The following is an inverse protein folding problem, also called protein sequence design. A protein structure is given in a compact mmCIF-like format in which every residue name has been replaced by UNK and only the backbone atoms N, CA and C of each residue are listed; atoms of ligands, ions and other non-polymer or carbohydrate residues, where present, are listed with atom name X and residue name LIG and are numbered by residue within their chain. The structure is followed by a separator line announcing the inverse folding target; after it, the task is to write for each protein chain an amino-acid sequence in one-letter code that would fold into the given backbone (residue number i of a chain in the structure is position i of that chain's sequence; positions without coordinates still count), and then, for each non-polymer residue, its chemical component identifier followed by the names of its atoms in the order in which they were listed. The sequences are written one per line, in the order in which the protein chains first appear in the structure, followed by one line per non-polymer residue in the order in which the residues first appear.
data_IF_176718567987
#
_entry.id   IF_176718567987
#
_cell.length_a   1.000
_cell.length_b   1.000
_cell.length_c   1.000
_cell.angle_alpha   90.00
_cell.angle_beta   90.00
_cell.angle_gamma   90.00
#
_symmetry.space_group_name_H-M   'P 1'
#
loop_
_entity.id
_entity.type
_entity.pdbx_description
1 polymer ?
#
# COMPACT_ATOMS: atom_id res chain seq x y z
N UNK A 1 -13.96 19.03 -40.82
CA UNK A 1 -15.00 18.12 -40.02
C UNK A 1 -13.90 17.38 -39.52
N UNK A 2 -12.95 16.45 -40.55
CA UNK A 2 -11.96 15.30 -39.44
C UNK A 2 -11.68 16.08 -38.70
N UNK A 3 -10.83 17.25 -38.55
CA UNK A 3 -9.65 17.54 -37.30
C UNK A 3 -10.55 18.08 -36.26
N UNK A 4 -11.68 18.19 -36.45
CA UNK A 4 -13.16 18.51 -34.80
C UNK A 4 -13.51 17.28 -34.70
N UNK A 5 -13.90 16.27 -35.80
CA UNK A 5 -14.13 15.02 -35.15
C UNK A 5 -12.79 14.10 -33.93
N UNK A 6 -11.26 14.39 -34.65
CA UNK A 6 -10.44 13.95 -34.28
C UNK A 6 -10.08 14.68 -32.66
N UNK A 7 -10.48 15.82 -32.63
CA UNK A 7 -10.09 16.83 -31.18
C UNK A 7 -11.08 15.99 -30.23
N UNK A 8 -12.73 15.68 -30.35
CA UNK A 8 -13.65 15.70 -30.07
C UNK A 8 -13.13 13.93 -29.16
N UNK A 9 -12.89 12.75 -30.12
CA UNK A 9 -12.02 11.97 -29.81
C UNK A 9 -11.11 12.13 -28.61
N UNK A 10 -10.36 12.77 -29.26
CA UNK A 10 -8.96 12.87 -28.05
C UNK A 10 -9.28 13.03 -26.74
N UNK A 11 -9.96 14.42 -26.96
CA UNK A 11 -10.52 15.01 -25.50
C UNK A 11 -11.71 14.03 -24.50
N UNK A 12 -12.36 13.17 -25.55
CA UNK A 12 -13.18 12.35 -24.48
C UNK A 12 -12.42 11.05 -24.15
N UNK A 13 -11.49 10.72 -24.38
CA UNK A 13 -10.25 9.15 -24.19
C UNK A 13 -9.61 9.97 -23.15
N UNK A 14 -9.28 11.46 -23.33
CA UNK A 14 -8.61 11.98 -22.28
C UNK A 14 -8.40 11.72 -20.96
N UNK A 15 -9.63 12.13 -20.04
CA UNK A 15 -10.13 10.96 -18.56
C UNK A 15 -9.41 9.73 -18.33
N UNK A 16 -9.88 8.67 -19.28
CA UNK A 16 -9.49 7.83 -19.08
C UNK A 16 -8.32 7.38 -19.05
N UNK A 17 -7.64 7.89 -20.07
CA UNK A 17 -6.44 7.59 -20.08
C UNK A 17 -5.41 8.44 -18.96
N UNK A 18 -5.55 9.15 -18.97
CA UNK A 18 -4.85 10.06 -17.33
C UNK A 18 -5.19 9.76 -16.33
N UNK A 19 -6.33 8.35 -16.02
CA UNK A 19 -6.84 8.35 -14.75
C UNK A 19 -5.54 6.47 -14.87
N UNK A 20 -5.83 6.35 -15.57
CA UNK A 20 -4.83 4.75 -16.27
C UNK A 20 -3.50 5.19 -15.70
N UNK A 21 -3.02 6.49 -16.49
CA UNK A 21 -1.45 6.39 -15.80
C UNK A 21 -1.50 7.24 -14.96
N UNK A 22 -2.32 7.73 -14.12
CA UNK A 22 -2.10 7.89 -12.61
C UNK A 22 -2.28 6.97 -12.03
N UNK A 23 -3.01 5.96 -12.22
CA UNK A 23 -3.42 4.71 -11.52
C UNK A 23 -1.63 3.19 -11.88
N UNK A 24 -1.09 3.52 -13.04
CA UNK A 24 0.12 2.96 -13.15
C UNK A 24 1.00 3.84 -12.30
N UNK A 25 1.11 4.68 -11.58
CA UNK A 25 2.12 5.53 -10.74
C UNK A 25 2.86 6.07 -11.59
N UNK A 26 2.33 6.75 -12.94
CA UNK A 26 2.91 7.29 -13.83
C UNK A 26 4.02 6.23 -14.89
N UNK A 27 4.12 4.99 -14.57
CA UNK A 27 5.06 4.60 -15.35
C UNK A 27 4.23 4.30 -16.65
N UNK A 28 5.43 4.62 -17.72
CA UNK A 28 4.47 4.02 -19.70
C UNK A 28 4.75 2.72 -19.35
N UNK A 29 5.82 2.01 -19.33
CA UNK A 29 5.40 0.59 -19.32
C UNK A 29 3.56 -0.17 -18.83
N UNK A 30 3.71 0.12 -17.51
CA UNK A 30 2.43 -0.42 -17.01
C UNK A 30 1.24 0.18 -17.47
N UNK A 31 1.03 1.25 -18.09
CA UNK A 31 0.86 2.29 -19.44
C UNK A 31 -0.10 1.73 -20.37
N UNK A 32 1.01 1.59 -20.94
CA UNK A 32 0.78 1.02 -22.40
C UNK A 32 0.57 -0.53 -22.10
N UNK A 33 0.82 -1.55 -21.23
CA UNK A 33 0.62 -3.41 -21.12
C UNK A 33 -0.69 -3.11 -20.32
N UNK A 34 -0.98 -1.59 -19.99
CA UNK A 34 -3.42 -1.54 -19.87
C UNK A 34 -3.40 -1.64 -21.30
N UNK A 35 -3.41 -0.61 -21.99
CA UNK A 35 -4.01 -0.39 -23.30
C UNK A 35 -3.72 -1.23 -24.54
N UNK A 36 -2.77 -2.44 -24.47
CA UNK A 36 -2.58 -3.02 -25.73
C UNK A 36 -3.37 -4.37 -24.83
N UNK A 37 -3.76 -4.62 -23.72
CA UNK A 37 -4.89 -5.57 -23.43
C UNK A 37 -6.32 -4.97 -24.07
N UNK A 38 -6.68 -3.42 -23.98
CA UNK A 38 -7.65 -2.62 -24.36
C UNK A 38 -7.78 -2.43 -26.01
N UNK A 39 -6.65 -2.89 -26.75
CA UNK A 39 -6.34 -2.33 -27.93
C UNK A 39 -7.53 -2.11 -29.09
N UNK A 40 -8.81 -3.17 -28.59
CA UNK A 40 -9.90 -3.16 -29.07
C UNK A 40 -10.31 -1.49 -29.41
N UNK A 41 -9.97 -0.31 -28.25
CA UNK A 41 -10.61 0.76 -28.40
C UNK A 41 -9.90 1.56 -29.47
N UNK A 42 -8.93 1.71 -29.50
CA UNK A 42 -7.81 2.38 -31.33
C UNK A 42 -8.79 1.66 -32.42
N UNK A 43 -8.64 0.74 -32.55
CA UNK A 43 -9.45 -0.05 -33.46
C UNK A 43 -11.11 0.52 -33.78
N UNK A 44 -11.21 1.11 -32.66
CA UNK A 44 -12.48 0.82 -33.22
C UNK A 44 -12.69 2.72 -33.33
N UNK A 45 -12.13 3.55 -32.65
CA UNK A 45 -11.62 4.91 -33.04
C UNK A 45 -10.98 5.19 -34.59
N UNK A 46 -10.54 3.82 -35.18
CA UNK A 46 -9.88 4.03 -36.47
C UNK A 46 -11.25 3.45 -37.48
N UNK A 47 -11.68 2.91 -37.07
CA UNK A 47 -13.25 2.77 -37.96
C UNK A 47 -14.24 4.12 -37.95
N UNK A 48 -13.93 5.04 -37.05
CA UNK A 48 -14.36 6.47 -37.11
C UNK A 48 -13.99 6.96 -38.84
N UNK A 49 -12.68 6.87 -38.67
CA UNK A 49 -11.78 7.06 -39.68
C UNK A 49 -11.81 6.56 -40.84
N UNK A 50 -11.95 5.30 -40.88
CA UNK A 50 -12.60 4.40 -42.27
C UNK A 50 -13.94 5.12 -43.06
N UNK A 51 -14.72 4.91 -41.90
CA UNK A 51 -16.36 5.30 -42.08
C UNK A 51 -16.31 6.58 -42.73
N UNK A 52 -15.47 7.93 -42.35
CA UNK A 52 -15.81 9.06 -43.04
C UNK A 52 -14.98 9.10 -44.43
N UNK A 53 -14.33 8.11 -44.38
CA UNK A 53 -14.11 8.42 -45.73
C UNK A 53 -15.16 7.58 -47.17
N UNK A 54 -15.70 6.95 -46.49
CA UNK A 54 -16.72 6.33 -46.96
C UNK A 54 -17.82 7.10 -47.08
N UNK A 55 -18.48 7.40 -46.17
CA UNK A 55 -19.69 7.75 -45.74
C UNK A 55 -19.98 9.38 -45.22
N UNK A 56 -19.13 10.15 -44.74
CA UNK A 56 -19.20 11.32 -44.25
C UNK A 56 -19.55 11.83 -43.35
N UNK A 57 -20.74 12.21 -43.20
CA UNK A 57 -21.77 12.56 -42.26
C UNK A 57 -22.00 10.77 -41.30
N UNK A 58 -22.13 10.25 -41.71
CA UNK A 58 -22.37 8.62 -40.60
C UNK A 58 -21.25 8.62 -39.78
N UNK A 59 -19.65 9.26 -39.66
CA UNK A 59 -18.42 9.46 -39.03
C UNK A 59 -19.37 9.80 -37.84
N UNK A 60 -19.95 10.75 -38.03
CA UNK A 60 -20.74 11.85 -36.88
C UNK A 60 -20.93 11.08 -35.87
N UNK A 61 -21.99 10.31 -36.54
CA UNK A 61 -23.01 9.46 -35.32
C UNK A 61 -21.53 8.57 -34.72
N UNK A 62 -20.83 7.92 -35.02
CA UNK A 62 -19.83 6.86 -35.01
C UNK A 62 -19.09 7.30 -33.74
N UNK A 63 -18.33 8.64 -34.60
CA UNK A 63 -17.52 9.57 -33.20
C UNK A 63 -18.43 9.84 -31.92
N UNK A 64 -19.44 10.04 -31.95
CA UNK A 64 -21.17 10.11 -31.08
C UNK A 64 -20.95 9.17 -29.95
N UNK A 65 -20.97 7.86 -30.71
CA UNK A 65 -21.30 6.50 -29.80
C UNK A 65 -20.09 5.97 -29.12
N UNK A 66 -18.95 6.22 -29.77
CA UNK A 66 -17.73 6.21 -29.25
C UNK A 66 -17.33 7.19 -27.89
N UNK A 67 -17.41 8.81 -28.06
CA UNK A 67 -17.52 9.26 -26.94
C UNK A 67 -18.56 9.01 -25.99
N UNK A 68 -19.57 8.48 -26.36
CA UNK A 68 -20.43 7.95 -24.78
C UNK A 68 -19.94 6.96 -24.37
N UNK A 69 -19.61 5.54 -25.35
CA UNK A 69 -19.04 4.67 -25.15
C UNK A 69 -17.52 4.86 -24.09
N UNK A 70 -17.17 5.91 -24.25
CA UNK A 70 -15.52 6.42 -23.47
C UNK A 70 -15.79 6.93 -22.13
N UNK A 71 -16.94 7.68 -22.38
CA UNK A 71 -17.54 8.17 -21.21
C UNK A 71 -18.29 7.28 -20.04
N UNK A 72 -18.70 6.47 -20.66
CA UNK A 72 -19.26 5.15 -19.89
C UNK A 72 -17.93 4.63 -19.60
N UNK A 73 -17.10 4.19 -20.09
CA UNK A 73 -16.08 3.51 -19.24
C UNK A 73 -14.84 4.41 -18.53
N UNK A 74 -14.95 5.27 -18.23
CA UNK A 74 -14.63 6.37 -16.97
C UNK A 74 -15.54 6.14 -16.52
N UNK A 75 -17.08 6.27 -16.68
CA UNK A 75 -17.97 6.37 -15.26
C UNK A 75 -17.54 5.06 -14.47
N UNK A 76 -17.23 3.67 -15.27
CA UNK A 76 -17.08 2.38 -14.75
C UNK A 76 -15.70 2.60 -13.37
N UNK A 77 -14.78 3.28 -14.36
CA UNK A 77 -13.22 3.11 -13.19
C UNK A 77 -13.82 3.77 -11.96
N UNK A 78 -13.41 2.51 -10.61
CA UNK A 78 -13.83 2.60 -9.33
C UNK A 78 -13.03 3.79 -8.51
N UNK A 79 -11.37 4.19 -9.17
CA UNK A 79 -10.59 5.65 -8.71
C UNK A 79 -10.67 6.63 -9.83
N UNK A 80 -10.84 7.21 -9.48
CA UNK A 80 -11.73 8.53 -10.56
C UNK A 80 -9.79 9.31 -9.96
N UNK A 81 -9.86 10.30 -11.67
CA UNK A 81 -9.05 11.13 -11.21
C UNK A 81 -8.85 11.96 -10.43
N UNK A 82 -7.63 11.75 -9.83
CA UNK A 82 -7.16 13.04 -8.71
C UNK A 82 -5.90 14.50 -8.99
N UNK A 83 -7.02 15.44 -9.13
CA UNK A 83 -6.31 16.32 -9.55
C UNK A 83 -5.24 17.36 -8.55
N UNK A 84 -4.06 16.60 -9.09
CA UNK A 84 -2.87 16.65 -8.18
C UNK A 84 -2.10 17.97 -9.17
N UNK A 85 -1.30 19.07 -8.60
CA UNK A 85 -0.15 19.89 -8.96
C UNK A 85 0.87 19.05 -10.26
N UNK A 86 0.75 17.96 -10.22
CA UNK A 86 1.50 16.83 -11.18
C UNK A 86 0.41 17.10 -12.51
N UNK A 87 -0.82 16.38 -11.86
CA UNK A 87 -1.88 16.33 -13.34
C UNK A 87 -1.57 17.60 -14.05
N UNK A 88 -2.02 18.75 -13.31
CA UNK A 88 -2.66 20.34 -13.74
C UNK A 88 -0.62 20.13 -14.55
N UNK A 89 0.39 20.23 -14.38
CA UNK A 89 0.91 20.08 -15.51
C UNK A 89 1.74 19.42 -16.13
N UNK A 90 1.12 17.88 -16.22
CA UNK A 90 1.09 17.34 -17.30
C UNK A 90 0.05 17.77 -18.46
N UNK A 91 -1.43 18.67 -17.99
CA UNK A 91 -2.19 19.08 -18.66
C UNK A 91 -1.61 19.73 -19.37
N UNK A 92 -0.88 20.92 -19.18
CA UNK A 92 -0.07 22.35 -19.78
C UNK A 92 1.11 21.44 -20.79
N UNK A 93 1.61 20.39 -20.63
CA UNK A 93 2.48 19.94 -21.76
C UNK A 93 1.47 19.06 -22.45
N UNK A 94 -0.08 18.57 -22.41
CA UNK A 94 -0.23 17.93 -23.12
C UNK A 94 -1.63 18.86 -24.12
N UNK A 95 -1.44 20.18 -24.23
CA UNK A 95 -2.24 21.02 -24.83
C UNK A 95 -1.45 21.53 -26.69
N UNK A 96 -0.12 21.11 -26.59
CA UNK A 96 0.42 21.22 -28.02
C UNK A 96 0.13 20.02 -28.63
N UNK A 97 0.26 18.77 -27.85
CA UNK A 97 0.32 17.43 -28.30
C UNK A 97 -1.26 17.17 -29.06
N UNK A 98 -2.20 17.46 -28.12
CA UNK A 98 -3.70 17.78 -28.75
C UNK A 98 -4.27 18.33 -29.83
N UNK A 99 -3.49 19.72 -29.67
CA UNK A 99 -3.34 20.52 -31.34
C UNK A 99 -2.85 19.48 -32.32
N UNK A 100 -1.29 18.90 -32.32
CA UNK A 100 -0.68 18.48 -33.37
C UNK A 100 -2.11 17.12 -33.28
N UNK A 101 -2.20 16.27 -32.83
CA UNK A 101 -3.17 15.08 -33.07
C UNK A 101 -4.34 15.48 -33.90
N UNK A 102 -5.11 16.52 -33.27
CA UNK A 102 -6.18 17.29 -34.02
C UNK A 102 -5.99 17.29 -35.42
N UNK A 103 -4.62 18.55 -35.33
CA UNK A 103 -4.40 18.62 -36.87
C UNK A 103 -3.67 17.27 -37.75
N UNK A 104 -3.21 16.99 -37.21
CA UNK A 104 -2.92 15.43 -38.33
C UNK A 104 -4.09 14.45 -38.23
N UNK A 105 -4.91 14.74 -38.10
CA UNK A 105 -5.99 13.65 -37.82
C UNK A 105 -5.90 12.06 -37.45
N UNK A 106 -5.37 11.81 -36.56
CA UNK A 106 -4.01 10.58 -35.92
C UNK A 106 -4.87 10.49 -34.09
N UNK A 107 -5.49 10.53 -34.14
CA UNK A 107 -6.53 9.82 -32.91
C UNK A 107 -6.33 8.30 -32.64
N UNK A 108 -6.72 7.86 -33.50
CA UNK A 108 -6.34 6.33 -33.40
C UNK A 108 -4.94 5.72 -32.95
N UNK A 109 -4.08 6.84 -33.12
CA UNK A 109 -2.66 6.27 -32.60
C UNK A 109 -2.51 7.37 -30.95
N UNK A 110 -3.61 7.70 -30.50
CA UNK A 110 -2.97 8.81 -30.06
C UNK A 110 -2.60 8.24 -28.33
N UNK A 111 -2.98 6.92 -28.04
CA UNK A 111 -2.84 6.64 -26.67
C UNK A 111 -0.76 5.99 -26.74
N UNK A 112 -0.46 6.03 -28.14
CA UNK A 112 1.06 5.85 -27.77
C UNK A 112 1.78 7.69 -28.35
N UNK A 113 1.04 8.58 -28.80
CA UNK A 113 1.54 9.93 -29.25
C UNK A 113 1.60 10.23 -27.46
N UNK A 114 0.71 9.82 -26.71
CA UNK A 114 0.30 10.53 -25.31
C UNK A 114 2.11 9.93 -24.41
N UNK A 115 2.62 8.98 -24.91
CA UNK A 115 3.86 8.59 -24.47
C UNK A 115 4.97 9.34 -24.00
N UNK A 116 5.13 10.74 -25.43
CA UNK A 116 5.90 11.74 -25.23
C UNK A 116 5.73 12.63 -24.62
N UNK A 117 4.30 13.24 -24.13
CA UNK A 117 4.32 13.99 -23.48
C UNK A 117 4.53 13.49 -21.88
N UNK A 118 4.17 12.14 -21.82
CA UNK A 118 4.26 11.64 -20.84
C UNK A 118 5.89 11.39 -20.05
N UNK A 119 6.39 11.02 -21.15
CA UNK A 119 7.88 11.02 -21.18
C UNK A 119 8.38 12.25 -20.74
N UNK A 120 8.03 13.42 -21.57
CA UNK A 120 8.74 14.67 -20.79
C UNK A 120 8.14 15.05 -19.73
N UNK A 121 6.98 14.94 -19.16
CA UNK A 121 6.03 15.39 -17.98
C UNK A 121 7.39 14.68 -17.21
N UNK A 122 7.32 12.99 -16.82
CA UNK A 122 8.62 12.46 -16.34
C UNK A 122 9.87 12.89 -16.07
N UNK A 123 10.53 13.63 -16.83
CA UNK A 123 11.86 14.26 -16.73
C UNK A 123 11.69 15.51 -15.93
N UNK A 124 10.65 16.30 -15.83
CA UNK A 124 10.62 17.45 -15.59
C UNK A 124 10.07 17.17 -13.74
N UNK A 125 9.69 15.73 -13.53
CA UNK A 125 9.17 15.66 -12.20
C UNK A 125 9.98 14.85 -11.63
N UNK A 126 10.89 14.29 -12.29
CA UNK A 126 12.39 14.04 -11.43
C UNK A 126 12.85 14.97 -11.27
N UNK A 127 12.84 16.03 -11.74
CA UNK A 127 13.91 17.67 -11.52
C UNK A 127 13.38 17.96 -10.26
N UNK A 128 11.74 18.13 -10.08
CA UNK A 128 10.98 18.86 -8.83
C UNK A 128 11.57 17.68 -7.91
N UNK A 129 11.28 16.58 -8.10
CA UNK A 129 11.27 15.26 -6.87
C UNK A 129 13.12 15.83 -6.43
N UNK A 130 13.60 15.50 -7.23
CA UNK A 130 15.56 16.30 -6.97
C UNK A 130 15.39 17.06 -5.98
N UNK A 131 14.71 18.42 -6.20
CA UNK A 131 14.34 19.47 -5.52
C UNK A 131 14.38 19.69 -4.16
N UNK A 132 13.12 19.12 -4.05
CA UNK A 132 12.71 18.57 -2.74
C UNK A 132 13.06 17.66 -1.90
N UNK A 133 13.95 16.68 -2.58
CA UNK A 133 14.49 15.47 -1.72
C UNK A 133 15.82 15.93 -1.10
N UNK A 134 16.69 17.17 -1.90
CA UNK A 134 17.82 17.85 -0.86
C UNK A 134 17.13 18.89 -0.09
N UNK A 135 15.83 19.30 -0.18
CA UNK A 135 15.26 20.19 0.58
C UNK A 135 15.13 19.55 2.15
N UNK A 136 14.68 18.10 2.21
CA UNK A 136 14.67 17.20 3.15
C UNK A 136 15.58 16.71 3.38
N UNK A 137 16.65 16.50 2.80
CA UNK A 137 17.76 16.32 3.20
C UNK A 137 18.62 17.37 4.01
N UNK A 138 18.53 18.61 3.93
CA UNK A 138 19.07 19.28 4.20
C UNK A 138 18.55 20.05 5.23
N UNK A 139 16.54 19.44 5.81
CA UNK A 139 16.30 19.84 7.20
C UNK A 139 16.73 18.21 7.50
N UNK A 140 16.77 17.48 7.58
CA UNK A 140 16.87 16.24 8.00
C UNK A 140 18.78 16.24 8.60
N UNK A 141 20.02 16.50 8.26
CA UNK A 141 20.88 16.95 8.57
C UNK A 141 21.01 18.42 9.55
N UNK A 142 19.89 19.42 9.63
CA UNK A 142 19.78 19.82 11.24
C UNK A 142 18.92 19.42 12.20
N UNK A 143 18.61 18.33 11.83
CA UNK A 143 17.64 17.92 12.87
C UNK A 143 18.42 17.06 13.57
N UNK A 144 18.59 17.03 15.05
CA UNK A 144 19.56 16.83 16.16
C UNK A 144 18.84 16.29 17.11
N UNK A 145 17.59 15.14 16.73
CA UNK A 145 17.28 14.71 17.62
C UNK A 145 17.25 12.40 17.00
N UNK A 146 16.46 11.87 17.25
CA UNK A 146 16.24 10.80 17.06
C UNK A 146 15.50 10.66 15.86
N UNK A 147 15.83 9.57 14.78
CA UNK A 147 15.53 9.50 13.49
C UNK A 147 15.39 7.96 13.52
N UNK A 148 14.38 7.70 13.75
CA UNK A 148 13.74 6.02 13.34
C UNK A 148 13.50 5.47 12.12
N UNK A 149 14.16 4.67 11.63
CA UNK A 149 13.94 3.95 10.24
C UNK A 149 13.12 2.71 10.69
N UNK A 150 11.93 2.36 9.88
CA UNK A 150 11.02 1.28 10.18
C UNK A 150 10.66 0.13 8.94
N UNK A 151 11.23 -0.98 8.72
CA UNK A 151 11.59 -1.51 7.37
C UNK A 151 10.87 -2.90 7.89
N UNK A 152 10.35 -3.52 7.16
CA UNK A 152 10.28 -5.20 6.66
C UNK A 152 9.32 -5.37 5.76
N UNK A 153 8.83 -6.65 5.72
CA UNK A 153 7.80 -6.86 4.68
C UNK A 153 6.38 -6.71 5.06
N UNK A 154 6.21 -6.75 6.39
CA UNK A 154 4.86 -6.77 6.61
C UNK A 154 4.53 -5.96 8.11
N UNK A 155 3.50 -5.14 8.96
CA UNK A 155 3.43 -5.14 10.00
C UNK A 155 4.11 -3.06 9.90
N UNK A 156 4.80 -2.49 8.93
CA UNK A 156 5.72 -1.26 9.09
C UNK A 156 4.64 -0.01 9.55
N UNK A 157 3.40 0.00 8.99
CA UNK A 157 2.89 0.99 8.98
C UNK A 157 2.04 1.19 10.12
N UNK A 158 1.72 -0.65 10.76
CA UNK A 158 0.92 -0.23 12.13
C UNK A 158 1.96 -0.47 13.24
N UNK A 159 3.36 -0.94 13.18
CA UNK A 159 4.64 -0.70 14.62
C UNK A 159 4.69 1.34 14.16
N UNK A 160 4.66 1.43 13.05
CA UNK A 160 4.73 3.34 13.12
C UNK A 160 3.43 3.72 13.76
N UNK A 161 2.64 3.70 13.74
CA UNK A 161 1.45 3.88 14.10
C UNK A 161 1.13 3.91 15.58
N UNK A 162 1.70 2.73 15.98
CA UNK A 162 1.53 2.59 17.45
C UNK A 162 2.82 2.77 17.72
N UNK A 163 3.87 3.07 17.44
CA UNK A 163 4.76 4.13 17.89
C UNK A 163 4.69 5.14 18.49
N UNK A 164 3.82 5.87 17.40
CA UNK A 164 3.96 7.49 17.19
C UNK A 164 2.92 7.94 18.68
N UNK A 165 2.27 6.73 18.92
CA UNK A 165 0.87 7.41 20.02
C UNK A 165 2.08 6.51 21.45
N UNK A 166 2.36 5.30 21.59
CA UNK A 166 3.73 4.95 22.65
C UNK A 166 4.17 5.93 22.91
N UNK A 167 5.00 6.92 22.33
CA UNK A 167 5.79 7.66 21.94
C UNK A 167 5.92 9.46 22.22
N UNK A 168 4.35 9.58 22.28
CA UNK A 168 3.75 10.59 22.24
C UNK A 168 4.61 11.68 23.45
N UNK A 169 4.82 11.32 24.23
CA UNK A 169 5.77 12.54 25.69
C UNK A 169 6.89 12.96 24.68
N UNK A 170 7.52 12.50 23.52
CA UNK A 170 8.58 13.48 23.07
C UNK A 170 8.75 13.39 21.45
N UNK A 171 7.24 13.98 21.39
CA UNK A 171 6.40 14.74 20.42
C UNK A 171 7.20 13.99 18.66
N UNK A 172 6.59 12.89 18.08
CA UNK A 172 7.42 12.30 17.42
C UNK A 172 6.52 12.63 16.37
N UNK A 173 7.46 13.00 15.07
CA UNK A 173 6.53 13.02 13.77
C UNK A 173 6.83 11.52 13.02
N UNK A 174 5.88 10.87 13.07
CA UNK A 174 5.73 10.08 12.12
C UNK A 174 5.09 9.70 10.80
N UNK A 175 6.08 9.48 9.69
CA UNK A 175 5.23 9.64 8.23
C UNK A 175 4.35 9.16 8.11
N UNK A 176 2.62 10.10 6.89
CA UNK A 176 1.89 9.97 7.14
C UNK A 176 1.29 8.79 6.42
N UNK A 177 0.11 7.83 6.57
CA UNK A 177 -0.23 6.84 5.41
C UNK A 177 0.97 5.81 5.66
N UNK A 178 1.16 5.43 4.43
CA UNK A 178 2.21 4.38 3.42
C UNK A 178 3.32 5.64 2.96
N UNK A 179 3.52 6.73 2.98
CA UNK A 179 4.36 7.66 2.54
C UNK A 179 5.66 6.93 3.45
N UNK A 180 6.56 5.80 2.49
CA UNK A 180 7.74 5.08 2.86
C UNK A 180 8.59 4.77 1.87
N UNK A 181 8.43 5.87 0.66
CA UNK A 181 9.93 6.21 -0.05
C UNK A 181 9.89 7.44 -0.01
N UNK A 182 11.70 7.97 -1.17
CA UNK A 182 12.51 9.51 -1.24
C UNK A 182 11.17 10.22 -0.91
N UNK A 183 10.59 10.22 -1.97
CA UNK A 183 9.27 11.21 -2.52
C UNK A 183 8.62 11.64 -1.31
N UNK A 184 7.61 10.63 -0.68
CA UNK A 184 6.97 10.49 0.57
C UNK A 184 7.25 10.91 1.42
N UNK A 185 8.56 9.99 2.18
CA UNK A 185 9.42 11.00 3.34
C UNK A 185 9.26 12.24 3.25
N UNK A 186 10.60 12.91 1.62
CA UNK A 186 10.69 14.36 1.82
C UNK A 186 9.62 15.34 1.58
N UNK A 187 8.06 14.88 1.35
CA UNK A 187 7.16 14.99 1.36
C UNK A 187 6.65 15.60 2.57
N UNK A 188 6.73 15.06 3.57
CA UNK A 188 6.29 14.97 5.02
C UNK A 188 7.21 15.54 5.67
N UNK A 189 8.40 15.58 5.75
CA UNK A 189 9.43 16.53 6.22
C UNK A 189 9.65 18.02 5.78
N UNK A 190 8.83 18.28 4.58
CA UNK A 190 9.04 19.64 3.78
C UNK A 190 7.59 20.27 4.54
N UNK A 191 6.73 19.91 4.78
CA UNK A 191 5.37 20.30 5.24
C UNK A 191 5.51 20.28 6.46
N UNK A 192 6.30 19.86 7.33
CA UNK A 192 6.47 19.77 8.48
C UNK A 192 7.76 21.52 8.82
N UNK A 193 7.24 21.42 10.45
CA UNK A 193 8.87 22.84 10.89
C UNK A 193 9.49 21.80 12.15
N UNK A 194 10.51 21.30 11.53
CA UNK A 194 11.20 19.46 12.57
C UNK A 194 11.50 20.44 14.10
N UNK A 195 11.28 21.70 14.05
CA UNK A 195 11.90 22.47 15.65
C UNK A 195 11.00 22.12 16.39
N UNK A 196 9.60 21.56 16.22
CA UNK A 196 8.86 21.30 17.21
C UNK A 196 8.49 19.55 17.48
N UNK A 197 9.47 18.86 16.95
CA UNK A 197 9.47 17.13 16.93
C UNK A 197 10.61 17.07 17.77
N UNK A 198 10.81 16.21 18.58
CA UNK A 198 11.78 15.52 19.28
C UNK A 198 12.16 13.90 18.70
N UNK A 199 11.64 13.79 17.65
CA UNK A 199 11.58 12.29 17.12
C UNK A 199 11.32 12.43 15.69
N UNK A 200 12.08 11.40 14.61
CA UNK A 200 11.29 11.54 13.64
C UNK A 200 11.01 9.51 13.30
N UNK A 201 9.80 9.12 13.21
CA UNK A 201 9.26 7.52 13.12
C UNK A 201 9.19 7.70 11.29
N UNK A 202 10.26 7.16 10.60
CA UNK A 202 10.15 7.39 9.37
C UNK A 202 10.16 5.81 8.78
N UNK A 203 8.64 5.56 7.72
CA UNK A 203 8.43 3.98 7.55
C UNK A 203 9.47 3.89 5.78
N UNK A 204 9.61 3.35 5.92
CA UNK A 204 11.15 2.48 4.77
C UNK A 204 10.92 1.23 3.92
N UNK A 205 9.97 1.79 2.91
CA UNK A 205 9.57 0.81 2.31
C UNK A 205 10.72 0.37 0.89
N UNK A 206 10.66 -0.80 0.20
CA UNK A 206 11.00 -1.27 -0.76
C UNK A 206 10.45 -2.52 -1.46
N UNK A 207 10.40 -1.62 -3.03
CA UNK A 207 10.21 -2.85 -4.03
C UNK A 207 11.11 -3.49 -4.93
N UNK A 208 12.55 -2.86 -5.04
CA UNK A 208 13.37 -3.23 -5.43
C UNK A 208 15.12 -3.08 -4.93
N UNK A 209 15.72 -3.63 -4.68
CA UNK A 209 17.19 -4.05 -4.84
C UNK A 209 17.60 -2.22 -5.02
N UNK A 210 18.55 -1.72 -3.37
CA UNK A 210 19.34 -0.80 -2.81
C UNK A 210 18.43 0.27 -2.48
N UNK A 211 16.83 -0.08 -2.71
CA UNK A 211 16.07 1.14 -2.05
C UNK A 211 16.09 1.98 -0.71
N UNK A 212 16.02 0.44 0.06
CA UNK A 212 16.42 1.07 1.55
C UNK A 212 17.77 1.56 1.84
N UNK A 213 19.04 1.11 1.13
CA UNK A 213 19.83 1.61 1.35
C UNK A 213 20.15 3.27 0.59
N UNK A 214 19.57 3.81 -0.59
CA UNK A 214 18.63 5.39 -0.65
C UNK A 214 18.21 5.73 0.22
N UNK A 215 17.18 5.36 0.86
CA UNK A 215 16.64 5.98 2.01
C UNK A 215 17.20 6.23 3.53
N UNK A 216 18.27 5.09 3.72
CA UNK A 216 18.96 5.44 4.77
C UNK A 216 19.89 6.40 4.45
N UNK A 217 20.93 6.34 3.40
CA UNK A 217 21.61 7.33 2.94
C UNK A 217 20.93 8.75 2.74
N UNK A 218 19.71 9.06 2.12
CA UNK A 218 19.05 10.20 2.62
C UNK A 218 18.80 10.69 3.92
N UNK A 219 18.27 9.37 5.02
CA UNK A 219 17.29 10.42 6.10
C UNK A 219 18.43 9.98 7.36
N UNK A 220 19.68 9.04 7.15
CA UNK A 220 20.08 9.42 8.05
C UNK A 220 19.70 8.44 9.50
N UNK A 221 19.08 7.11 9.55
CA UNK A 221 18.15 6.68 10.72
C UNK A 221 19.41 6.77 11.49
N UNK A 222 19.21 7.21 13.13
CA UNK A 222 20.30 5.99 14.14
C UNK A 222 19.30 5.34 15.40
N UNK A 223 18.38 4.80 14.55
CA UNK A 223 17.49 3.48 15.52
C UNK A 223 16.71 2.93 14.10
N UNK A 224 17.05 1.84 13.72
CA UNK A 224 16.28 0.85 13.00
C UNK A 224 15.60 0.15 13.52
N UNK A 225 14.35 -0.25 12.75
CA UNK A 225 13.12 -1.89 13.22
C UNK A 225 13.10 -2.34 12.03
N UNK A 226 13.39 -3.47 12.21
CA UNK A 226 12.77 -4.40 11.23
C UNK A 226 11.51 -5.51 11.50
N UNK A 227 10.11 -4.96 11.00
CA UNK A 227 9.29 -5.88 12.09
C UNK A 227 8.74 -7.04 11.46
N UNK A 228 9.64 -7.64 10.38
CA UNK A 228 9.48 -9.03 9.51
C UNK A 228 9.84 -9.24 8.30
N UNK A 229 10.14 -10.42 8.20
CA UNK A 229 10.51 -10.67 6.42
C UNK A 229 9.38 -11.45 6.07
N UNK A 230 9.41 -11.90 4.98
CA UNK A 230 8.51 -13.03 3.94
C UNK A 230 8.85 -12.79 2.83
N UNK A 231 8.13 -13.36 2.14
CA UNK A 231 8.11 -13.67 0.39
C UNK A 231 6.89 -12.70 -0.19
N UNK A 232 7.10 -11.70 0.00
CA UNK A 232 6.45 -10.38 -0.58
C UNK A 232 7.60 -9.49 -1.94
N UNK A 233 6.76 -9.78 -2.99
CA UNK A 233 7.62 -9.03 -4.36
C UNK A 233 8.40 -9.61 -5.06
N UNK A 234 8.22 -11.11 -4.85
CA UNK A 234 8.88 -12.18 -5.55
C UNK A 234 9.36 -11.47 -6.74
N UNK A 235 8.44 -11.27 -7.68
CA UNK A 235 8.80 -10.85 -9.12
C UNK A 235 10.22 -9.93 -9.61
N UNK A 236 9.92 -8.69 -8.21
CA UNK A 236 11.32 -7.98 -7.85
C UNK A 236 12.34 -8.19 -7.41
N UNK A 237 12.17 -8.64 -6.36
CA UNK A 237 13.39 -9.34 -5.12
C UNK A 237 13.88 -10.78 -5.73
N UNK A 238 13.37 -11.44 -6.45
CA UNK A 238 13.19 -12.67 -6.92
C UNK A 238 13.50 -14.11 -6.19
N UNK A 239 14.23 -13.46 -4.70
CA UNK A 239 14.43 -14.82 -3.81
C UNK A 239 14.43 -14.09 -2.53
N UNK A 240 14.14 -14.62 -1.18
CA UNK A 240 13.90 -14.78 0.07
C UNK A 240 15.20 -14.24 0.49
N UNK A 241 16.43 -14.84 -0.12
CA UNK A 241 17.95 -13.80 0.43
C UNK A 241 18.12 -12.62 -0.08
N UNK A 242 17.68 -12.30 -1.38
CA UNK A 242 17.37 -11.03 -1.43
C UNK A 242 16.72 -9.90 -0.71
N UNK A 243 15.37 -10.63 -0.49
CA UNK A 243 14.68 -9.73 0.62
C UNK A 243 15.30 -9.34 2.09
N UNK A 244 15.66 -10.56 2.33
CA UNK A 244 16.26 -10.95 3.72
C UNK A 244 17.27 -9.18 3.55
N UNK A 245 18.32 -9.75 2.71
CA UNK A 245 19.97 -8.21 2.66
C UNK A 245 19.48 -7.44 2.33
N UNK A 246 18.26 -6.92 1.55
CA UNK A 246 17.47 -5.93 1.25
C UNK A 246 16.91 -4.76 2.76
N UNK A 247 15.95 -5.66 3.51
CA UNK A 247 15.25 -5.03 4.28
C UNK A 247 16.77 -5.32 5.62
N UNK A 248 17.66 -6.01 5.81
CA UNK A 248 19.16 -5.63 6.77
C UNK A 248 19.65 -4.81 6.04
N UNK A 249 19.51 -3.96 5.28
CA UNK A 249 20.32 -2.84 4.68
C UNK A 249 20.28 -1.50 5.60
N UNK A 250 19.06 -1.61 6.14
CA UNK A 250 18.77 -0.47 6.96
C UNK A 250 19.87 -0.64 8.51
N UNK A 251 20.07 -1.40 8.80
CA UNK A 251 20.77 -1.49 9.64
C UNK A 251 22.61 -1.39 9.51
N UNK A 252 22.85 -1.68 8.16
CA UNK A 252 24.30 -1.08 7.47
C UNK A 252 24.60 0.20 7.51
N UNK A 253 23.04 0.66 7.13
CA UNK A 253 23.21 2.50 6.89
C UNK A 253 23.56 2.86 8.94
N UNK A 254 23.16 2.38 9.86
CA UNK A 254 23.23 3.04 11.17
C UNK A 254 25.04 3.53 11.40
N UNK A 255 25.37 4.09 12.21
CA UNK A 255 26.45 4.39 12.59
C UNK A 255 26.72 3.60 13.92
N UNK A 256 28.27 3.42 14.77
CA UNK A 256 28.98 2.77 16.03
C UNK A 256 27.51 3.03 17.09
N UNK A 257 26.86 4.09 16.69
CA UNK A 257 26.09 3.97 18.27
C UNK A 257 24.72 3.61 17.91
N UNK A 258 24.60 3.54 17.14
CA UNK A 258 23.50 3.04 16.59
C UNK A 258 22.78 1.86 17.03
N UNK A 259 21.20 1.97 17.22
CA UNK A 259 20.52 0.69 17.93
C UNK A 259 19.38 0.07 16.53
N UNK A 260 19.22 -1.59 16.40
CA UNK A 260 18.97 -1.82 15.43
C UNK A 260 17.93 -2.53 16.55
N UNK A 261 16.67 -2.66 16.76
CA UNK A 261 15.48 -3.51 17.08
C UNK A 261 14.68 -4.31 16.53
N UNK A 262 14.85 -5.71 16.63
CA UNK A 262 14.55 -7.19 15.54
C UNK A 262 13.51 -7.77 16.32
N UNK A 263 12.50 -7.91 15.06
CA UNK A 263 11.71 -9.07 15.57
C UNK A 263 12.39 -11.00 15.98
N UNK A 264 12.44 -11.41 16.83
CA UNK A 264 12.71 -12.71 16.94
C UNK A 264 11.93 -13.29 16.66
N UNK A 265 10.83 -13.04 17.12
CA UNK A 265 9.62 -13.65 16.00
C UNK A 265 9.36 -14.50 14.99
N UNK A 266 10.19 -13.51 14.08
CA UNK A 266 10.53 -13.80 12.67
C UNK A 266 11.93 -14.75 12.88
N UNK A 267 11.55 -15.89 11.92
CA UNK A 267 12.85 -16.73 11.51
C UNK A 267 13.61 -16.55 11.27
N UNK A 268 13.32 -15.87 9.96
CA UNK A 268 14.63 -15.35 9.20
C UNK A 268 15.41 -13.94 10.12
N UNK A 269 14.91 -12.99 10.94
CA UNK A 269 15.38 -12.38 11.86
C UNK A 269 16.55 -12.66 12.95
N UNK A 270 15.88 -13.66 13.71
CA UNK A 270 16.70 -14.28 14.60
C UNK A 270 17.62 -14.85 13.91
N UNK A 271 17.76 -15.53 12.83
CA UNK A 271 18.74 -16.55 12.21
C UNK A 271 19.66 -15.42 11.51
N UNK A 272 19.88 -14.07 11.76
CA UNK A 272 20.38 -13.08 10.91
C UNK A 272 22.08 -13.51 11.30
N UNK A 273 22.80 -13.14 11.06
CA UNK A 273 24.09 -13.21 11.53
C UNK A 273 24.72 -11.76 11.04
N UNK A 274 24.54 -10.54 11.99
CA UNK A 274 25.05 -9.29 12.47
C UNK A 274 25.94 -9.36 12.91
N UNK A 275 26.87 -8.54 11.79
CA UNK A 275 28.19 -8.42 12.22
C UNK A 275 29.03 -6.84 12.34
N UNK A 276 27.78 -6.33 12.49
CA UNK A 276 28.17 -4.82 12.79
C UNK A 276 28.26 -3.96 14.27
N UNK A 277 28.43 -2.97 14.00
CA UNK A 277 28.77 -2.05 15.19
C UNK A 277 27.63 -1.88 16.23
N UNK A 278 26.62 -1.43 15.27
CA UNK A 278 25.44 -1.02 16.17
C UNK A 278 24.83 -1.61 17.36
N UNK A 279 24.24 -1.48 18.61
CA UNK A 279 23.47 -2.35 19.27
C UNK A 279 22.55 -2.87 19.10
N UNK A 280 22.65 -4.24 19.17
CA UNK A 280 21.21 -4.74 18.59
C UNK A 280 20.67 -5.36 20.32
N UNK A 281 18.98 -4.81 19.62
CA UNK A 281 17.69 -5.10 20.77
C UNK A 281 16.78 -6.09 19.81
N UNK A 282 16.72 -7.34 20.78
CA UNK A 282 15.73 -8.13 20.33
C UNK A 282 14.01 -7.91 20.69
N UNK A 283 13.38 -8.58 19.91
CA UNK A 283 11.97 -8.65 20.89
C UNK A 283 11.26 -9.50 20.70
N UNK A 284 10.72 -10.64 21.47
CA UNK A 284 9.74 -11.63 20.96
C UNK A 284 9.27 -12.47 22.18
N UNK A 285 8.76 -14.05 21.80
CA UNK A 285 8.38 -14.33 23.35
C UNK A 285 9.58 -14.67 24.18
N UNK A 286 11.36 -15.12 23.49
CA UNK A 286 12.33 -15.07 23.77
C UNK A 286 13.79 -14.61 23.15
N UNK A 287 13.51 -13.27 23.81
CA UNK A 287 13.66 -12.13 23.21
C UNK A 287 14.74 -11.08 24.76
N UNK A 288 15.34 -10.36 24.17
CA UNK A 288 15.95 -9.05 25.47
C UNK A 288 14.53 -8.66 25.97
N UNK A 289 13.65 -8.08 25.11
CA UNK A 289 12.89 -7.48 25.45
C UNK A 289 11.51 -8.86 24.85
N UNK A 290 10.70 -9.05 25.85
CA UNK A 290 9.65 -9.94 25.90
C UNK A 290 8.16 -9.43 26.41
N UNK A 291 7.07 -10.80 26.07
CA UNK A 291 5.64 -10.08 26.56
C UNK A 291 4.85 -11.83 27.09
N UNK A 292 3.90 -11.59 27.56
CA UNK A 292 3.31 -12.55 28.40
C UNK A 292 1.95 -12.28 28.45
N UNK A 293 0.72 -12.50 27.41
CA UNK A 293 -0.29 -12.62 27.29
C UNK A 293 -1.02 -13.54 27.78
N UNK A 294 -1.72 -12.85 29.03
CA UNK A 294 -2.87 -13.58 29.94
C UNK A 294 -4.20 -13.23 29.36
N UNK A 295 -5.27 -13.17 30.29
CA UNK A 295 -6.20 -13.18 29.53
C UNK A 295 -6.93 -11.98 29.86
N UNK A 296 -6.74 -11.12 31.12
CA UNK A 296 -6.92 -9.73 31.23
C UNK A 296 -5.51 -8.79 31.09
N UNK A 297 -4.43 -9.34 30.93
CA UNK A 297 -3.04 -8.36 30.99
C UNK A 297 -2.15 -8.85 30.16
N UNK A 298 -1.06 -8.16 29.83
CA UNK A 298 0.19 -8.56 29.02
C UNK A 298 1.23 -7.49 29.91
N UNK A 299 2.41 -8.33 30.10
CA UNK A 299 3.65 -8.52 31.01
C UNK A 299 4.34 -8.21 30.12
N UNK A 300 5.23 -7.00 30.33
CA UNK A 300 6.25 -7.06 29.70
C UNK A 300 7.12 -7.10 30.39
N UNK A 301 8.42 -7.89 29.92
CA UNK A 301 10.02 -8.07 29.95
C UNK A 301 10.90 -7.73 29.51
N UNK A 302 11.84 -6.89 30.26
CA UNK A 302 13.19 -6.89 30.08
C UNK A 302 14.68 -7.61 30.21
N UNK A 303 15.19 -8.55 29.25
CA UNK A 303 16.35 -9.66 29.91
C UNK A 303 15.45 -10.21 31.20
N UNK A 304 14.55 -10.61 30.55
CA UNK A 304 13.74 -11.81 32.06
C UNK A 304 13.47 -11.04 33.18
N UNK A 305 13.58 -9.35 33.51
CA UNK A 305 13.33 -9.18 34.50
C UNK A 305 12.03 -8.60 34.22
N UNK A 306 11.06 -8.37 34.88
CA UNK A 306 9.53 -7.93 34.82
C UNK A 306 9.54 -6.28 34.89
N UNK A 307 9.26 -5.64 33.91
CA UNK A 307 9.50 -4.46 33.79
C UNK A 307 8.15 -3.17 34.34
N UNK A 308 6.84 -3.80 33.33
CA UNK A 308 5.14 -3.79 33.67
C UNK A 308 4.12 -4.58 32.99
N UNK A 309 3.16 -4.40 33.07
CA UNK A 309 2.29 -4.90 32.82
C UNK A 309 0.67 -4.06 32.48
N UNK A 310 0.12 -3.73 30.93
CA UNK A 310 -1.04 -3.29 31.03
C UNK A 310 -2.14 -4.16 31.15
N UNK A 311 -3.63 -3.38 30.87
CA UNK A 311 -4.56 -4.12 30.43
C UNK A 311 -4.96 -4.98 28.86
N UNK A 312 -5.53 -6.14 28.77
CA UNK A 312 -5.42 -6.40 27.47
C UNK A 312 -6.92 -6.18 27.11
N UNK A 313 -6.86 -5.53 26.17
CA UNK A 313 -8.35 -5.05 25.76
C UNK A 313 -8.46 -5.40 24.13
N UNK A 314 -8.49 -7.26 24.30
CA UNK A 314 -8.68 -7.79 23.32
C UNK A 314 -7.11 -7.68 22.07
N UNK A 315 -6.39 -7.14 22.59
CA UNK A 315 -4.75 -7.40 21.57
C UNK A 315 -4.48 -8.92 21.39
N UNK A 316 -4.06 -9.20 20.39
CA UNK A 316 -3.23 -10.49 20.05
C UNK A 316 -1.95 -9.96 19.82
N UNK A 317 -1.20 -11.49 19.94
CA UNK A 317 0.18 -12.03 19.67
C UNK A 317 0.97 -10.63 18.50
N UNK A 318 0.15 -10.85 17.43
CA UNK A 318 0.55 -9.53 16.27
C UNK A 318 0.52 -8.13 16.82
N UNK A 319 -0.62 -7.64 17.75
CA UNK A 319 -0.98 -6.47 17.86
C UNK A 319 0.41 -5.97 18.82
N UNK A 320 0.32 -6.65 19.68
CA UNK A 320 1.50 -6.72 21.26
C UNK A 320 3.02 -6.75 20.30
N UNK A 321 2.97 -7.54 19.05
CA UNK A 321 4.33 -7.90 18.63
C UNK A 321 5.06 -6.82 17.67
N UNK A 322 3.83 -5.93 17.06
CA UNK A 322 3.46 -4.91 16.72
C UNK A 322 3.85 -3.19 17.88
N UNK A 323 3.54 -3.54 18.91
CA UNK A 323 3.61 -2.30 20.07
C UNK A 323 5.31 -2.54 20.43
N UNK A 324 6.11 -3.59 20.58
CA UNK A 324 7.27 -3.87 21.42
C UNK A 324 8.11 -2.85 21.01
N UNK A 325 8.39 -2.48 19.54
CA UNK A 325 9.49 -1.51 19.50
C UNK A 325 8.46 -0.10 19.89
N UNK A 326 8.08 0.45 20.16
CA UNK A 326 7.47 1.59 20.71
C UNK A 326 7.22 1.06 22.06
N UNK A 327 7.13 0.25 23.16
CA UNK A 327 7.68 -0.16 24.20
C UNK A 327 8.97 -0.03 24.61
N UNK A 328 9.84 -0.46 24.04
CA UNK A 328 11.33 -0.73 23.92
C UNK A 328 11.88 0.58 24.06
N UNK A 329 11.68 1.53 22.82
CA UNK A 329 11.93 2.95 23.01
C UNK A 329 11.42 3.70 24.53
N UNK A 330 10.37 3.58 24.42
CA UNK A 330 9.69 4.43 25.87
C UNK A 330 10.36 4.32 26.88
N UNK A 331 11.17 2.49 26.96
CA UNK A 331 11.74 2.15 28.57
C UNK A 331 12.91 2.91 28.31
N UNK A 332 13.88 2.72 26.86
CA UNK A 332 15.04 3.56 26.79
C UNK A 332 15.04 5.21 26.61
N UNK A 333 13.92 5.86 26.58
CA UNK A 333 13.62 7.18 26.51
C UNK A 333 13.12 7.41 27.95
N UNK A 334 13.22 6.54 28.89
CA UNK A 334 12.62 6.69 30.21
C UNK A 334 11.35 7.65 30.17
N UNK A 335 10.05 6.94 29.67
CA UNK A 335 9.25 7.88 29.24
C UNK A 335 8.61 6.99 30.79
N UNK A 336 7.38 7.82 31.52
CA UNK A 336 6.49 7.19 32.84
C UNK A 336 5.95 6.02 32.47
N UNK A 337 6.08 4.96 33.09
CA UNK A 337 5.38 3.58 32.78
C UNK A 337 3.75 3.97 33.25
N UNK A 338 3.10 5.38 34.26
CA UNK A 338 1.71 4.94 33.75
C UNK A 338 1.09 5.69 32.75
N UNK A 339 1.36 6.67 31.88
CA UNK A 339 1.55 7.25 30.76
C UNK A 339 1.70 6.18 29.90
N UNK A 340 2.58 5.34 29.43
CA UNK A 340 3.17 4.43 28.88
C UNK A 340 1.25 3.50 28.82
N UNK A 341 1.96 2.87 30.16
CA UNK A 341 0.65 1.91 29.81
C UNK A 341 -0.83 2.93 29.91
N UNK A 342 -1.30 3.15 29.81
CA UNK A 342 -2.44 4.52 29.45
C UNK A 342 -2.56 4.47 28.29
N UNK A 343 -1.66 4.93 27.43
CA UNK A 343 -1.58 5.01 25.71
C UNK A 343 -1.85 3.46 25.60
N UNK A 344 -0.87 2.59 25.94
CA UNK A 344 -1.47 1.06 25.53
C UNK A 344 -2.31 0.93 25.61
N UNK A 345 -3.16 1.21 26.68
CA UNK A 345 -4.96 0.76 26.76
C UNK A 345 -5.61 1.17 26.10
N UNK A 346 -4.89 2.40 25.53
CA UNK A 346 -6.39 3.12 24.77
C UNK A 346 -5.59 3.72 23.13
N UNK A 347 -4.64 2.46 22.75
CA UNK A 347 -4.15 2.73 21.23
C UNK A 347 -5.24 2.36 20.55
N UNK A 348 -5.13 3.02 19.39
CA UNK A 348 -5.69 2.98 18.27
C UNK A 348 -5.36 2.40 16.89
N UNK A 349 -6.21 1.40 16.13
CA UNK A 349 -5.52 0.80 15.11
C UNK A 349 -5.49 1.70 13.93
N UNK A 350 -4.52 1.92 12.88
CA UNK A 350 -4.29 2.51 11.41
C UNK A 350 -5.73 2.07 10.88
N UNK A 351 -6.19 2.72 9.98
CA UNK A 351 -7.60 2.78 9.05
C UNK A 351 -7.47 1.66 8.63
N UNK A 352 -8.37 0.76 7.70
CA UNK A 352 -8.04 -0.06 6.99
C UNK A 352 -7.24 -1.39 7.18
N UNK A 353 -6.42 -1.29 8.46
CA UNK A 353 -6.13 -2.44 8.77
C UNK A 353 -6.11 -3.18 9.80
N UNK A 354 -7.45 -3.69 9.73
CA UNK A 354 -8.22 -5.05 10.56
C UNK A 354 -9.08 -4.08 11.21
N UNK A 355 -9.65 -2.82 10.73
CA UNK A 355 -10.67 -1.69 11.61
C UNK A 355 -12.09 -2.39 11.21
N UNK A 356 -12.71 -1.96 12.60
CA UNK A 356 -14.09 -2.75 12.76
C UNK A 356 -14.54 -1.40 13.29
N UNK A 357 -16.12 -1.79 12.23
CA UNK A 357 -17.35 -0.80 12.17
C UNK A 357 -18.21 -1.43 11.77
N UNK A 358 -19.31 -0.94 13.13
CA UNK A 358 -20.45 -1.73 13.31
C UNK A 358 -21.68 -0.62 11.86
N UNK A 359 -22.24 -1.41 11.39
CA UNK A 359 -23.10 -0.83 10.85
C UNK A 359 -24.76 -1.24 11.01
N UNK A 360 -25.86 -1.14 11.70
CA UNK A 360 -26.64 -1.10 11.91
C UNK A 360 -26.72 -2.89 13.24
N UNK A 361 -26.77 -3.51 12.39
CA UNK A 361 -26.56 -5.29 13.43
C UNK A 361 -25.53 -6.07 13.12
N UNK A 362 -24.74 -5.27 11.98
CA UNK A 362 -23.60 -5.97 11.34
C UNK A 362 -22.11 -5.41 11.70
N UNK A 363 -21.14 -5.79 11.14
CA UNK A 363 -19.84 -5.80 11.99
C UNK A 363 -19.03 -6.31 10.31
N UNK A 364 -17.98 -4.83 10.15
CA UNK A 364 -17.55 -5.37 8.96
C UNK A 364 -15.96 -5.17 9.35
N UNK A 365 -15.39 -6.07 9.29
CA UNK A 365 -13.59 -5.90 9.75
C UNK A 365 -13.28 -5.72 8.00
N UNK A 366 -12.70 -4.15 7.97
CA UNK A 366 -11.51 -3.50 7.30
C UNK A 366 -10.19 -3.95 7.18
N UNK A 367 -9.72 -4.41 6.07
CA UNK A 367 -8.57 -4.72 5.81
C UNK A 367 -8.47 -5.00 4.71
N UNK A 368 -8.65 -4.02 4.37
CA UNK A 368 -8.66 -3.66 2.64
C UNK A 368 -7.08 -3.18 2.22
N UNK A 369 -6.29 -2.47 2.91
CA UNK A 369 -5.09 -2.11 2.64
C UNK A 369 -3.93 -3.78 2.66
N UNK A 370 -3.70 -3.97 1.15
CA UNK A 370 -2.71 -4.68 1.21
C UNK A 370 -2.43 -6.02 1.99
N UNK A 371 -3.22 -7.05 1.30
CA UNK A 371 -2.47 -8.19 2.25
C UNK A 371 -1.81 -9.67 1.88
N UNK A 372 -1.45 -9.84 2.98
CA UNK A 372 -0.09 -11.33 2.90
C UNK A 372 -0.80 -12.64 3.56
N UNK A 373 -0.63 -13.93 3.22
CA UNK A 373 -1.34 -14.91 4.07
C UNK A 373 -1.42 -14.81 5.58
N UNK A 374 -0.34 -14.73 6.08
CA UNK A 374 -0.66 -14.41 7.44
C UNK A 374 -1.63 -13.76 8.16
N UNK A 375 -1.84 -12.32 7.60
CA UNK A 375 -2.78 -11.09 7.87
C UNK A 375 -3.77 -11.32 7.47
N UNK A 376 -4.52 -12.18 6.22
CA UNK A 376 -5.47 -12.51 5.67
C UNK A 376 -6.13 -13.52 6.60
N UNK A 377 -4.96 -15.00 7.18
CA UNK A 377 -5.60 -16.02 8.13
C UNK A 377 -5.75 -15.45 9.71
N UNK A 378 -5.55 -14.72 10.08
CA UNK A 378 -5.59 -13.32 10.83
C UNK A 378 -7.41 -12.70 11.14
N UNK A 379 -7.20 -12.07 10.16
CA UNK A 379 -8.54 -11.55 9.51
C UNK A 379 -9.43 -12.78 9.39
N UNK A 380 -9.39 -13.32 9.38
CA UNK A 380 -10.06 -14.59 9.02
C UNK A 380 -10.35 -15.42 10.80
N UNK A 381 -9.42 -15.56 11.42
CA UNK A 381 -9.72 -16.04 12.83
C UNK A 381 -10.51 -14.77 13.81
N UNK A 382 -10.32 -13.90 13.15
CA UNK A 382 -10.92 -12.49 13.97
C UNK A 382 -12.57 -12.67 13.75
N UNK A 383 -12.75 -12.50 12.01
CA UNK A 383 -14.03 -13.38 11.59
C UNK A 383 -15.38 -14.25 12.37
N UNK A 384 -13.93 -15.37 12.51
CA UNK A 384 -14.72 -16.73 13.44
C UNK A 384 -15.21 -16.19 14.58
N UNK A 385 -15.08 -15.33 15.52
CA UNK A 385 -15.74 -14.60 16.80
C UNK A 385 -17.29 -14.10 16.81
N UNK A 386 -17.33 -13.56 15.65
CA UNK A 386 -18.46 -13.04 16.01
C UNK A 386 -19.85 -14.34 15.24
N UNK A 387 -20.58 -14.21 16.35
CA UNK A 387 -22.23 -15.18 15.63
C UNK A 387 -22.89 -14.68 14.72
N UNK A 388 -22.31 -14.41 13.89
CA UNK A 388 -23.52 -13.66 12.44
C UNK A 388 -23.06 -14.58 11.60
N UNK A 389 -23.71 -14.18 10.07
CA UNK A 389 -23.55 -14.62 8.89
C UNK A 389 -22.05 -14.50 8.53
N UNK A 390 -21.40 -15.29 8.22
CA UNK A 390 -20.00 -14.79 7.75
C UNK A 390 -19.72 -14.39 6.70
N UNK A 391 -19.07 -13.25 5.53
CA UNK A 391 -18.78 -13.34 4.55
C UNK A 391 -17.51 -12.62 4.67
N UNK A 392 -17.59 -13.08 2.99
CA UNK A 392 -15.72 -12.30 2.74
C UNK A 392 -15.47 -11.85 1.38
N UNK A 393 -15.27 -11.05 1.50
CA UNK A 393 -14.92 -10.04 0.27
C UNK A 393 -13.39 -10.43 0.19
N UNK A 394 -12.77 -10.64 -0.85
CA UNK A 394 -11.04 -10.61 -1.37
C UNK A 394 -11.47 -10.64 -2.68
N UNK A 395 -9.95 -10.14 -3.31
CA UNK A 395 -9.49 -10.40 -4.54
C UNK A 395 -8.32 -11.39 -4.54
N UNK A 396 -8.01 -12.03 -3.57
CA UNK A 396 -6.88 -12.95 -3.19
C UNK A 396 -5.42 -11.85 -3.34
N UNK A 397 -4.34 -12.59 -3.64
CA UNK A 397 -3.19 -11.62 -3.57
C UNK A 397 -2.84 -11.65 -5.03
N UNK A 398 -2.04 -10.57 -5.52
CA UNK A 398 -1.96 -10.09 -6.16
C UNK A 398 -0.25 -9.71 -6.71
N UNK A 399 0.52 -10.67 -6.06
CA UNK A 399 2.29 -10.24 -6.18
C UNK A 399 3.02 -11.50 -5.96
N UNK A 400 2.11 -12.44 -6.12
CA UNK A 400 2.69 -14.05 -5.53
C UNK A 400 3.45 -14.72 -6.68
N UNK A 401 2.85 -14.62 -7.88
CA UNK A 401 2.20 -15.67 -9.44
C UNK A 401 3.05 -16.86 -8.74
N UNK A 402 4.12 -17.14 -8.46
CA UNK A 402 4.59 -18.57 -8.66
C UNK A 402 4.27 -19.19 -7.41
N UNK A 403 3.64 -18.66 -6.08
CA UNK A 403 3.91 -19.35 -5.43
C UNK A 403 2.06 -19.14 -4.79
N UNK A 404 1.04 -18.39 -5.68
CA UNK A 404 -0.10 -18.41 -5.25
C UNK A 404 -0.94 -19.86 -5.58
N UNK A 405 -0.83 -20.84 -5.96
CA UNK A 405 -1.49 -21.95 -5.41
C UNK A 405 -1.34 -22.51 -4.27
N UNK A 406 0.25 -22.94 -3.82
CA UNK A 406 0.01 -23.23 -2.12
C UNK A 406 -0.34 -22.10 -1.05
N UNK A 407 -0.23 -20.60 -1.39
CA UNK A 407 -0.61 -19.85 -0.43
C UNK A 407 -2.20 -20.33 -0.68
N UNK A 408 -2.95 -19.89 -1.92
CA UNK A 408 -4.65 -19.99 -2.10
C UNK A 408 -4.87 -21.44 -1.74
N UNK A 409 -4.00 -22.49 -1.54
CA UNK A 409 -4.78 -24.09 -0.86
C UNK A 409 -5.03 -23.87 0.70
N UNK A 410 -3.93 -22.74 1.33
CA UNK A 410 -3.96 -22.28 2.97
C UNK A 410 -5.20 -21.52 3.22
N UNK A 411 -5.11 -20.44 1.95
CA UNK A 411 -6.19 -19.34 2.55
C UNK A 411 -7.66 -19.84 2.11
N UNK A 412 -7.88 -20.79 1.05
CA UNK A 412 -8.85 -21.45 0.83
C UNK A 412 -9.77 -22.33 1.94
N UNK A 413 -9.04 -22.96 1.99
CA UNK A 413 -8.88 -23.99 3.16
C UNK A 413 -9.67 -23.52 3.94
N UNK A 414 -9.34 -22.06 4.87
CA UNK A 414 -9.40 -21.13 6.17
C UNK A 414 -11.16 -20.63 5.47
N UNK A 415 -11.34 -19.96 4.59
CA UNK A 415 -12.03 -19.78 4.23
C UNK A 415 -13.28 -20.53 4.07
N UNK A 416 -13.14 -21.57 3.65
CA UNK A 416 -14.06 -23.02 3.30
C UNK A 416 -14.45 -23.61 5.15
N UNK A 417 -13.68 -23.02 5.95
CA UNK A 417 -14.35 -23.33 7.51
C UNK A 417 -14.95 -22.63 7.89
N UNK A 418 -14.43 -21.14 7.74
CA UNK A 418 -15.06 -19.96 8.62
C UNK A 418 -16.02 -19.32 8.14
N UNK A 419 -16.59 -19.36 6.70
CA UNK A 419 -16.99 -18.38 5.96
C UNK A 419 -18.27 -18.87 5.69
N UNK A 420 -19.75 -18.50 5.25
CA UNK A 420 -20.73 -18.91 4.66
C UNK A 420 -20.76 -18.16 3.40
N UNK A 421 -19.79 -17.12 3.06
CA UNK A 421 -20.44 -16.77 1.61
C UNK A 421 -18.89 -16.35 1.33
N UNK A 422 -18.93 -16.20 -0.12
CA UNK A 422 -17.64 -15.61 -0.51
C UNK A 422 -17.72 -14.36 -1.45
N UNK A 423 -17.30 -13.56 -1.66
CA UNK A 423 -17.52 -12.94 -3.00
C UNK A 423 -16.11 -12.05 -3.60
N UNK A 424 -15.56 -13.13 -4.74
CA UNK A 424 -14.30 -13.01 -4.82
C UNK A 424 -14.31 -11.97 -6.14
N UNK A 425 -13.48 -11.26 -5.93
CA UNK A 425 -13.38 -9.97 -6.98
C UNK A 425 -12.64 -10.72 -8.08
N UNK A 426 -13.08 -10.17 -9.35
CA UNK A 426 -12.90 -10.99 -10.54
C UNK A 426 -11.09 -10.51 -10.80
N UNK A 427 -10.07 -11.18 -10.89
CA UNK A 427 -8.62 -10.62 -11.77
C UNK A 427 -8.12 -12.10 -12.15
N UNK A 428 -6.91 -11.61 -12.80
CA UNK A 428 -6.44 -12.58 -13.72
C UNK A 428 -6.05 -13.52 -13.08
N UNK A 429 -5.69 -13.43 -11.62
CA UNK A 429 -4.96 -14.34 -10.59
C UNK A 429 -6.23 -15.16 -9.50
N UNK A 430 -7.24 -14.26 -9.11
CA UNK A 430 -8.59 -15.09 -8.55
C UNK A 430 -9.03 -16.03 -9.28
N UNK A 431 -9.25 -16.77 -10.35
CA UNK A 431 -9.51 -17.78 -10.55
C UNK A 431 -8.89 -19.04 -10.19
N UNK A 432 -7.89 -19.21 -9.74
CA UNK A 432 -7.40 -20.39 -8.59
C UNK A 432 -7.92 -20.49 -7.29
N UNK A 433 -8.28 -19.18 -6.67
CA UNK A 433 -9.14 -18.75 -5.64
C UNK A 433 -10.28 -19.58 -5.71
N UNK A 434 -11.04 -18.81 -6.56
CA UNK A 434 -12.15 -19.09 -7.15
C UNK A 434 -12.93 -20.84 -6.95
N UNK A 435 -11.22 -21.47 -7.94
CA UNK A 435 -12.34 -22.93 -7.94
C UNK A 435 -11.58 -23.51 -6.90
N UNK A 436 -11.04 -23.23 -6.21
CA UNK A 436 -10.91 -23.87 -4.44
C UNK A 436 -11.74 -23.91 -3.25
N UNK A 437 -12.30 -22.98 -3.58
CA UNK A 437 -13.95 -22.31 -2.44
C UNK A 437 -14.91 -23.36 -2.63
N UNK A 438 -14.96 -23.91 -1.34
CA UNK A 438 -16.53 -24.69 -1.68
C UNK A 438 -17.79 -24.71 -1.38
N UNK A 439 -17.82 -23.02 -0.78
CA UNK A 439 -19.20 -22.43 0.19
C UNK A 439 -19.22 -21.55 -0.92
N UNK A 440 -20.91 -21.58 -0.69
CA UNK A 440 -21.31 -20.57 -1.65
C UNK A 440 -20.17 -19.43 -1.80
N UNK A 441 -20.41 -19.33 -3.69
CA UNK A 441 -19.51 -17.82 -3.76
C UNK A 441 -20.00 -17.55 -5.00
N UNK A 442 -19.18 -16.22 -5.34
CA UNK A 442 -19.94 -15.93 -6.42
C UNK A 442 -18.17 -14.64 -6.82
N UNK A 443 -18.57 -14.24 -8.36
CA UNK A 443 -17.81 -13.30 -8.68
C UNK A 443 -18.21 -12.04 -8.84
N UNK A 444 -17.57 -11.04 -8.33
CA UNK A 444 -17.99 -9.60 -8.54
C UNK A 444 -16.70 -8.93 -9.48
N UNK A 445 -17.37 -7.36 -9.56
CA UNK A 445 -16.23 -6.94 -10.38
C UNK A 445 -15.11 -5.85 -9.49
N UNK A 446 -15.71 -5.25 -8.14
CA UNK A 446 -15.44 -4.46 -7.60
C UNK A 446 -15.69 -4.99 -6.20
N UNK A 447 -15.02 -4.62 -5.27
CA UNK A 447 -15.58 -4.24 -3.26
C UNK A 447 -16.50 -3.54 -3.12
N UNK A 448 -16.66 -2.64 -4.02
CA UNK A 448 -17.96 -1.83 -3.68
C UNK A 448 -19.55 -2.52 -4.30
N UNK A 449 -19.34 -3.38 -5.34
CA UNK A 449 -19.99 -4.10 -6.35
C UNK A 449 -20.65 -5.24 -4.74
N UNK A 450 -19.49 -5.92 -4.28
CA UNK A 450 -19.90 -6.89 -3.16
C UNK A 450 -20.35 -6.34 -1.91
N UNK A 451 -20.04 -4.80 -1.57
CA UNK A 451 -20.82 -3.99 -0.52
C UNK A 451 -22.00 -3.95 -1.05
N UNK A 452 -22.23 -3.61 -2.14
CA UNK A 452 -24.10 -3.36 -2.57
C UNK A 452 -24.95 -4.36 -2.48
N UNK A 453 -24.57 -5.29 -2.84
CA UNK A 453 -25.23 -7.42 -2.24
C UNK A 453 -24.73 -7.69 -0.60
N UNK A 454 -24.73 -6.83 0.24
CA UNK A 454 -24.68 -6.68 1.15
C UNK A 454 -26.12 -6.45 1.99
N UNK A 455 -26.73 -7.48 2.89
CA UNK A 455 -28.21 -6.98 3.58
C UNK A 455 -27.73 -5.94 4.71
N UNK A 456 -26.67 -6.40 5.19
CA UNK A 456 -26.34 -5.40 6.59
C UNK A 456 -27.35 -5.67 8.01
N UNK A 457 -27.62 -7.19 7.50
CA UNK A 457 -28.64 -7.91 8.75
C UNK A 457 -28.24 -8.86 9.03
N UNK A 458 -27.45 -8.38 10.35
CA UNK A 458 -27.05 -9.76 10.97
C UNK A 458 -25.79 -10.50 10.40
N UNK A 459 -24.76 -9.75 9.71
CA UNK A 459 -23.76 -10.17 8.96
C UNK A 459 -22.32 -9.51 9.72
N UNK A 460 -21.44 -10.34 10.01
CA UNK A 460 -20.08 -10.50 9.91
C UNK A 460 -19.20 -10.59 8.51
N UNK A 461 -18.83 -9.41 7.89
CA UNK A 461 -18.04 -9.26 6.63
C UNK A 461 -16.63 -8.58 7.15
N UNK A 462 -15.34 -9.67 6.23
CA UNK A 462 -14.28 -9.60 5.93
C UNK A 462 -13.92 -8.82 4.62
N UNK A 463 -13.51 -7.67 4.75
CA UNK A 463 -13.23 -6.71 3.49
C UNK A 463 -11.95 -6.72 3.39
N UNK A 464 -10.76 -8.36 2.39
CA UNK A 464 -9.45 -8.20 2.84
C UNK A 464 -9.03 -7.86 1.16
N UNK A 465 -8.34 -7.39 1.46
CA UNK A 465 -7.45 -6.24 0.29
C UNK A 465 -8.53 -5.80 -1.01
N UNK A 466 -8.28 -4.76 -1.36
CA UNK A 466 -8.72 -3.68 -2.46
C UNK A 466 -7.57 -3.38 -3.27
N UNK A 467 -7.86 -3.84 -4.41
CA UNK A 467 -6.74 -3.62 -5.75
C UNK A 467 -7.55 -2.55 -6.86
N UNK A 468 -6.66 -1.82 -6.83
CA UNK A 468 -6.65 -0.81 -8.29
C UNK A 468 -7.07 -1.23 -9.11
N UNK A 469 -7.98 -0.33 -9.97
CA UNK A 469 -8.65 -0.43 -11.56
C UNK A 469 -7.31 -1.12 -12.59
N UNK A 470 -6.24 -0.84 -12.43
CA UNK A 470 -5.16 -1.15 -13.23
C UNK A 470 -4.76 -3.00 -13.27
N UNK A 471 -5.16 -3.68 -12.46
CA UNK A 471 -5.13 -4.73 -11.89
C UNK A 471 -6.20 -6.20 -12.80
N UNK A 472 -7.66 -5.11 -12.79
CA UNK A 472 -8.92 -5.30 -13.01
C UNK A 472 -8.81 -5.44 -14.88
#
# INVERSE_FOLDING_TARGET
MLSFISLVLSLSYLPLIITIYQQAHYHIKEYLNYFIRHFYLELLILMVYLIYFISGYNSLIMAFLILVYLLYLYSKLRIKLKFTKRIIRLFIILIPFLYINSYLCISYLFIFILCIPFFISNLIERKISHYYLKKAILKRKEFNHDVIGITGSFAKTTTKYFMSQILDDITPLATKASYNTLNGISLELNNHNLKYYNALILEMGSNHINDIKKLTSAFFPNIAVVTGIGPMHLDSFKNISNIIKEKMSIIDGLGEKGIAILNYDNEYLRNYSYNGTSYLISYGKNADFSYQILEDYVNIYAYNEFVFKFKNNGYDEIDISNMMPGIILGVLYKIDYNQMIFRLENIKRPASRQRILEIGNSIIIDDSFNSNLKGALKALEQLKHYNKKKIIITPGFVECKKLLPNLYLKYAKRINEICDYAYIVKLSTSKILYDLIKINHSYVRSVDEARLMLSFNNEAVLIENDVPDIYL
#
